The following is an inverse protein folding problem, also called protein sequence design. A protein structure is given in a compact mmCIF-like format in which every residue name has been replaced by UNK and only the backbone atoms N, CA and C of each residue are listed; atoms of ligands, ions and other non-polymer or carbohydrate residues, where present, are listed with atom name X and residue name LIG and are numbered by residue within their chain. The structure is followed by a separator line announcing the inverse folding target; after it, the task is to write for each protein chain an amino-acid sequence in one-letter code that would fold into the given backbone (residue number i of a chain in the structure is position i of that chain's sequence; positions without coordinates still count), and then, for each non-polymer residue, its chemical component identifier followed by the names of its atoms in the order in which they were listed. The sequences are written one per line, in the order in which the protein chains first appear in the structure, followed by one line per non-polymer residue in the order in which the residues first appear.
data_IF_263130553815
#
_entry.id   IF_263130553815
#
_cell.length_a   1.000
_cell.length_b   1.000
_cell.length_c   1.000
_cell.angle_alpha   90.00
_cell.angle_beta   90.00
_cell.angle_gamma   90.00
#
_symmetry.space_group_name_H-M   'P 1'
#
loop_
_entity.id
_entity.type
_entity.pdbx_description
1 polymer ?
#
# COMPACT_ATOMS: atom_id res chain seq x y z
N UNK A 1 -7.07 7.05 2.50
CA UNK A 1 -6.70 5.78 3.24
C UNK A 1 -5.23 5.29 1.86
N UNK A 2 -4.97 5.25 0.87
CA UNK A 2 -4.48 5.03 -0.14
C UNK A 2 -2.55 5.30 0.57
N UNK A 3 -2.28 6.73 0.59
CA UNK A 3 -1.43 6.91 0.52
C UNK A 3 -0.92 6.51 2.15
N UNK A 4 -1.96 6.61 3.17
CA UNK A 4 -1.17 6.51 4.46
C UNK A 4 -0.89 4.95 5.15
N UNK A 5 -1.73 3.86 4.15
CA UNK A 5 -1.35 2.22 3.93
C UNK A 5 0.15 2.28 3.63
N UNK A 6 0.17 3.20 2.82
CA UNK A 6 1.38 2.57 1.77
C UNK A 6 2.80 3.19 2.28
N UNK A 7 2.47 4.82 3.09
CA UNK A 7 3.42 4.58 4.34
C UNK A 7 3.75 3.38 5.10
N UNK A 8 2.59 3.17 6.31
CA UNK A 8 3.10 2.43 6.85
C UNK A 8 3.46 1.15 6.36
N UNK A 9 3.04 0.53 5.35
CA UNK A 9 3.74 -0.49 4.59
C UNK A 9 5.13 -0.61 4.72
N UNK A 10 6.04 0.54 3.62
CA UNK A 10 6.91 1.25 3.46
C UNK A 10 7.77 1.44 3.95
N UNK A 11 7.45 2.12 5.53
CA UNK A 11 8.12 2.90 6.21
C UNK A 11 8.82 4.41 5.78
N UNK A 12 8.43 4.63 4.10
CA UNK A 12 8.67 5.93 3.80
C UNK A 12 7.60 6.96 3.51
N UNK A 13 8.29 8.42 3.47
CA UNK A 13 6.69 8.97 2.52
C UNK A 13 6.91 8.95 1.10
N UNK A 14 5.75 8.97 0.79
CA UNK A 14 5.25 8.80 -0.75
C UNK A 14 5.95 9.72 -1.35
N UNK A 15 6.70 9.55 -2.50
CA UNK A 15 7.16 10.16 -3.16
C UNK A 15 8.44 10.94 -2.69
N UNK A 16 9.40 10.01 -1.41
CA UNK A 16 10.45 10.93 -0.66
C UNK A 16 11.88 11.23 -1.73
N UNK A 17 11.59 10.72 -2.97
CA UNK A 17 12.65 10.84 -3.93
C UNK A 17 11.97 11.84 -4.80
N UNK A 18 10.68 12.78 -4.68
CA UNK A 18 10.53 13.71 -5.88
C UNK A 18 10.39 15.37 -4.90
N UNK A 19 10.68 16.37 -5.22
CA UNK A 19 10.02 17.32 -4.29
C UNK A 19 8.33 17.49 -5.05
N UNK A 20 8.11 18.03 -3.66
CA UNK A 20 6.66 18.29 -3.26
C UNK A 20 6.29 19.33 -4.04
N UNK A 21 6.39 19.77 -5.21
CA UNK A 21 5.89 20.66 -6.35
C UNK A 21 4.93 20.71 -6.77
N UNK A 22 4.54 21.96 -7.49
CA UNK A 22 3.28 21.80 -8.77
C UNK A 22 3.91 21.06 -9.81
N UNK A 23 4.87 20.35 -10.06
CA UNK A 23 4.74 19.41 -10.95
C UNK A 23 4.50 18.08 -10.49
N UNK A 24 4.75 17.57 -8.90
CA UNK A 24 4.49 16.35 -8.57
C UNK A 24 2.66 16.49 -8.66
N UNK A 25 1.92 17.59 -8.29
CA UNK A 25 0.27 17.80 -8.18
C UNK A 25 -0.44 17.24 -9.54
N UNK A 26 0.63 17.71 -10.48
CA UNK A 26 0.10 17.44 -12.34
C UNK A 26 0.42 16.25 -12.62
N UNK A 27 1.63 15.47 -11.90
CA UNK A 27 1.66 13.71 -12.63
C UNK A 27 0.81 13.08 -11.26
N UNK A 28 0.38 13.48 -10.23
CA UNK A 28 -0.49 12.93 -9.36
C UNK A 28 -1.94 13.15 -10.13
N UNK A 29 -2.63 14.36 -10.38
CA UNK A 29 -3.82 14.27 -11.51
C UNK A 29 -3.76 13.32 -12.52
N UNK A 30 -2.59 13.56 -13.31
CA UNK A 30 -2.19 12.48 -14.37
C UNK A 30 -2.26 10.99 -13.97
N UNK A 31 -2.43 10.22 -12.49
CA UNK A 31 -2.30 9.34 -12.23
C UNK A 31 -1.12 8.75 -11.77
N UNK A 32 -0.31 9.52 -11.39
CA UNK A 32 0.93 8.52 -10.91
C UNK A 32 0.42 8.45 -9.24
N UNK A 33 0.83 7.48 -8.87
CA UNK A 33 0.76 6.46 -7.29
C UNK A 33 2.27 6.23 -7.54
N UNK A 34 2.34 5.82 -5.59
CA UNK A 34 3.62 5.41 -5.22
C UNK A 34 3.54 3.54 -5.48
N UNK A 35 4.93 3.78 -6.47
CA UNK A 35 5.60 2.09 -6.12
C UNK A 35 4.76 1.39 -5.15
N UNK A 36 4.10 0.19 -5.62
CA UNK A 36 3.76 -0.73 -4.78
C UNK A 36 4.68 -2.13 -4.93
N UNK A 37 5.57 -2.34 -4.40
CA UNK A 37 6.72 -2.93 -4.41
C UNK A 37 6.60 -4.93 -4.03
N UNK A 38 6.83 -5.38 -4.20
CA UNK A 38 6.71 -7.04 -4.30
C UNK A 38 7.06 -7.40 -2.86
N UNK A 39 7.25 -6.35 -1.91
CA UNK A 39 7.27 -6.91 -0.46
C UNK A 39 5.90 -6.78 0.02
N UNK A 40 5.20 -6.12 -0.78
CA UNK A 40 3.80 -6.05 -0.21
C UNK A 40 2.41 -7.06 -0.95
N UNK A 41 1.50 -7.47 0.62
CA UNK A 41 1.21 -8.18 -0.05
C UNK A 41 0.13 -8.15 -1.09
N UNK A 42 -0.71 -8.84 -2.10
CA UNK A 42 -1.37 -8.59 -3.13
C UNK A 42 -2.70 -7.67 -2.71
N UNK A 43 -3.02 -8.34 -1.47
CA UNK A 43 -4.36 -7.67 -0.41
C UNK A 43 -4.17 -6.25 -0.31
N UNK A 44 -3.16 -5.88 0.23
CA UNK A 44 -2.81 -4.56 1.09
C UNK A 44 -2.25 -3.92 -0.57
N UNK A 45 -2.14 -4.30 -1.86
CA UNK A 45 -1.85 -3.66 -2.72
C UNK A 45 -3.57 -3.71 -3.18
N UNK A 46 -3.87 -4.28 -3.51
CA UNK A 46 -5.39 -4.34 -4.47
C UNK A 46 -6.16 -3.23 -3.09
N UNK A 47 -5.96 -3.06 -2.05
CA UNK A 47 -6.90 -2.25 -0.93
C UNK A 47 -6.36 -1.05 -1.05
N UNK A 48 -5.08 -0.89 -1.68
CA UNK A 48 -4.42 0.55 -1.41
C UNK A 48 -4.60 1.20 -2.99
N UNK A 49 -4.97 0.47 -4.40
CA UNK A 49 -5.37 0.06 -5.72
C UNK A 49 -6.53 1.10 -5.79
N UNK A 50 -7.50 0.57 -4.44
CA UNK A 50 -9.19 0.80 -4.83
C UNK A 50 -9.31 2.17 -3.94
N UNK A 51 -8.46 2.25 -2.98
CA UNK A 51 -8.98 3.50 -2.31
C UNK A 51 -8.06 5.03 -3.01
N UNK A 52 -6.84 4.89 -4.25
CA UNK A 52 -6.59 5.97 -4.97
C UNK A 52 -7.32 5.71 -6.26
N UNK A 53 -8.41 4.97 -6.47
CA UNK A 53 -8.68 4.99 -8.06
C UNK A 53 -9.16 6.06 -8.75
N UNK A 54 -8.62 5.99 -9.89
CA UNK A 54 -9.01 7.46 -10.82
C UNK A 54 -9.96 8.21 -10.99
N UNK A 55 -11.22 7.52 -11.04
CA UNK A 55 -13.09 7.69 -10.73
C UNK A 55 -13.52 7.97 -9.28
N UNK A 56 -13.44 9.52 -8.93
CA UNK A 56 -13.87 9.69 -7.05
C UNK A 56 -15.44 8.70 -6.44
N UNK A 57 -15.80 8.22 -7.53
CA UNK A 57 -17.36 7.79 -7.47
C UNK A 57 -16.89 6.10 -6.73
N UNK A 58 -15.56 5.75 -7.49
CA UNK A 58 -15.11 4.21 -7.17
C UNK A 58 -14.36 4.07 -5.90
N UNK A 59 -13.47 5.24 -5.49
CA UNK A 59 -12.55 4.75 -4.40
C UNK A 59 -13.44 4.11 -3.33
N UNK A 60 -12.63 3.42 -2.99
CA UNK A 60 -13.09 3.05 -1.55
C UNK A 60 -13.29 4.25 -0.24
N UNK A 61 -14.58 3.89 0.38
CA UNK A 61 -14.77 5.00 1.16
C UNK A 61 -14.14 4.40 2.67
N UNK A 62 -13.83 5.11 3.21
CA UNK A 62 -13.11 5.14 5.06
C UNK A 62 -13.71 3.91 5.74
N UNK A 63 -15.14 4.02 5.09
CA UNK A 63 -16.06 3.12 6.14
C UNK A 63 -15.89 2.01 5.41
N UNK A 64 -15.84 1.36 4.43
CA UNK A 64 -15.29 0.33 3.70
C UNK A 64 -14.37 -0.28 4.00
N UNK A 65 -13.07 0.34 4.20
CA UNK A 65 -11.87 0.33 4.95
C UNK A 65 -11.29 -0.66 6.07
N UNK A 66 -12.57 0.39 7.06
CA UNK A 66 -12.65 0.45 8.55
C UNK A 66 -13.33 -1.52 8.37
N UNK A 67 -14.75 -1.62 7.69
CA UNK A 67 -15.19 -3.02 7.65
C UNK A 67 -14.38 -4.05 7.36
N UNK A 68 -13.52 -3.79 5.94
CA UNK A 68 -12.65 -4.74 5.71
C UNK A 68 -11.43 -4.94 6.66
N UNK A 69 -10.91 -4.52 7.22
CA UNK A 69 -10.30 -4.63 8.54
C UNK A 69 -10.40 -5.15 9.78
N UNK A 70 -11.79 -4.75 9.94
CA UNK A 70 -12.60 -5.11 11.54
C UNK A 70 -12.49 -6.85 10.74
N UNK A 71 -13.47 -7.09 9.50
CA UNK A 71 -13.42 -8.55 9.04
C UNK A 71 -11.92 -9.48 8.87
N UNK A 72 -11.04 -8.86 8.05
CA UNK A 72 -9.95 -9.38 8.42
C UNK A 72 -9.35 -9.82 9.85
N UNK A 73 -9.57 -8.83 10.92
CA UNK A 73 -9.49 -8.97 12.13
C UNK A 73 -10.18 -9.98 12.88
N UNK A 74 -11.33 -10.53 12.77
CA UNK A 74 -12.27 -11.07 13.48
C UNK A 74 -12.08 -12.75 12.22
N UNK A 75 -11.64 -12.54 11.24
CA UNK A 75 -11.54 -13.86 10.45
C UNK A 75 -9.55 -14.77 10.88
N UNK A 76 -9.34 -14.17 11.56
CA UNK A 76 -7.68 -13.86 11.96
C UNK A 76 -6.80 -14.01 10.73
N UNK A 77 -7.56 -13.52 9.53
CA UNK A 77 -6.78 -13.66 8.68
C UNK A 77 -5.81 -12.04 8.51
N UNK A 78 -5.35 -11.28 9.54
CA UNK A 78 -4.39 -10.51 10.01
C UNK A 78 -3.21 -11.60 10.38
N UNK A 79 -3.57 -12.23 11.17
CA UNK A 79 -2.28 -13.37 11.32
C UNK A 79 -1.70 -13.61 10.42
N UNK A 80 -2.33 -14.70 9.30
CA UNK A 80 -2.00 -15.07 7.72
C UNK A 80 -1.41 -13.91 7.03
N UNK A 81 -1.71 -12.41 7.15
CA UNK A 81 -1.20 -11.69 6.20
C UNK A 81 0.29 -11.58 6.82
N UNK A 82 0.36 -10.93 8.07
CA UNK A 82 1.52 -11.20 8.62
C UNK A 82 2.62 -11.97 8.73
N UNK A 83 2.46 -13.47 8.78
CA UNK A 83 3.05 -14.24 8.63
C UNK A 83 3.73 -14.36 6.69
N UNK A 84 2.83 -13.58 6.03
CA UNK A 84 3.22 -13.78 4.69
C UNK A 84 4.26 -12.45 4.45
N UNK A 85 3.82 -11.42 5.19
CA UNK A 85 4.72 -10.20 5.20
C UNK A 85 6.71 -11.05 5.71
N UNK A 86 6.34 -11.40 7.14
CA UNK A 86 7.56 -12.26 7.72
C UNK A 86 8.16 -13.04 6.42
N UNK A 87 7.71 -14.16 5.65
CA UNK A 87 8.50 -14.60 4.66
C UNK A 87 8.57 -13.57 3.67
N UNK A 88 7.84 -12.64 2.47
CA UNK A 88 8.35 -12.11 1.97
C UNK A 88 9.62 -11.36 2.57
N UNK A 89 9.91 -10.43 3.93
CA UNK A 89 10.77 -9.64 4.19
C UNK A 89 11.95 -11.10 4.58
N UNK A 90 11.76 -11.77 5.25
CA UNK A 90 12.80 -12.84 4.75
C UNK A 90 13.57 -13.01 3.84
N UNK A 91 12.90 -13.30 2.22
CA UNK A 91 12.90 -13.54 1.11
C UNK A 91 13.81 -12.15 0.65
N UNK A 92 13.57 -10.74 1.17
CA UNK A 92 13.97 -9.33 0.60
C UNK A 92 15.30 -9.23 1.60
N UNK A 93 15.63 -9.55 2.65
CA UNK A 93 16.83 -9.72 3.42
C UNK A 93 17.74 -10.44 2.54
N UNK A 94 17.66 -11.59 1.99
CA UNK A 94 18.58 -12.99 1.65
C UNK A 94 18.66 -12.45 0.01
N UNK A 95 17.89 -11.04 -0.23
CA UNK A 95 18.21 -10.62 -1.81
C UNK A 95 19.36 -9.98 -1.91
N UNK A 96 18.90 -9.05 -0.33
CA UNK A 96 20.38 -8.03 -0.21
C UNK A 96 21.06 -8.08 0.33
N UNK A 97 21.49 -9.75 1.29
CA UNK A 97 23.06 -9.90 1.36
C UNK A 97 23.49 -10.91 0.17
N UNK A 98 22.69 -11.36 -0.93
CA UNK A 98 23.43 -11.95 -1.88
C UNK A 98 23.79 -11.43 -3.60
N UNK A 99 23.42 -10.04 -3.17
CA UNK A 99 23.62 -9.48 -4.43
C UNK A 99 25.05 -8.32 -4.32
#
# INVERSE_FOLDING_TARGET
MGMIMWELTTGCKPFANIEHDVDLIYKIIDGKRPNITDDITEYFANLMKRCWYPDPKKRTSATDVCEIFNSCSNMGMVAEYFNQAEEINKIRIYKIKNA
#
